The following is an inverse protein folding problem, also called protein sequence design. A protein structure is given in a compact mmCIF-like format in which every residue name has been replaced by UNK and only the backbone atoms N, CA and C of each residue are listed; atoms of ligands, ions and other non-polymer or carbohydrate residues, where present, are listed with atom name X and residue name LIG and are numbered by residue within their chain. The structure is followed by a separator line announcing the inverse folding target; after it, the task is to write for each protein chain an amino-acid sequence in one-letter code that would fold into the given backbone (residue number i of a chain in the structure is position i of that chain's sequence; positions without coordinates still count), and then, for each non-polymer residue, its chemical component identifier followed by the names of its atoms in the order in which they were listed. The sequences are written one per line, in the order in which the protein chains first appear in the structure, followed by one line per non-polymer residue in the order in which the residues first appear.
data_IF_382768641117
#
_entry.id   IF_382768641117
#
_cell.length_a   1.000
_cell.length_b   1.000
_cell.length_c   1.000
_cell.angle_alpha   90.00
_cell.angle_beta   90.00
_cell.angle_gamma   90.00
#
_symmetry.space_group_name_H-M   'P 1'
#
loop_
_entity.id
_entity.type
_entity.pdbx_description
1 polymer ?
#
# COMPACT_ATOMS: atom_id res chain seq x y z
N UNK A 1 -19.21 -4.64 7.36
CA UNK A 1 -19.40 -5.29 6.25
C UNK A 1 -18.03 -5.27 5.61
N UNK A 2 -18.66 -5.64 4.81
CA UNK A 2 -17.19 -5.73 4.02
C UNK A 2 -16.66 -4.04 4.26
N UNK A 3 -17.02 -3.19 5.18
CA UNK A 3 -16.65 -2.27 5.38
C UNK A 3 -15.20 -2.11 5.39
N UNK A 4 -14.43 -3.07 6.43
CA UNK A 4 -13.55 -3.20 6.57
C UNK A 4 -12.62 -3.53 5.06
N UNK A 5 -13.18 -3.97 4.23
CA UNK A 5 -12.36 -4.77 2.75
C UNK A 5 -12.28 -3.10 2.04
N UNK A 6 -13.50 -2.22 2.48
CA UNK A 6 -13.41 -1.31 0.86
C UNK A 6 -13.39 -0.48 2.27
N UNK A 7 -12.99 -0.35 3.21
CA UNK A 7 -12.22 0.94 3.75
C UNK A 7 -10.68 0.71 3.90
N UNK A 8 -10.06 1.43 2.96
CA UNK A 8 -8.99 1.97 3.59
C UNK A 8 -8.03 2.32 4.20
N UNK A 9 -6.82 2.27 4.95
CA UNK A 9 -6.66 2.70 5.62
C UNK A 9 -6.33 4.47 4.91
N UNK A 10 -6.22 5.31 6.35
CA UNK A 10 -5.65 6.40 5.68
C UNK A 10 -4.86 6.76 4.96
N UNK A 11 -3.57 5.92 5.81
CA UNK A 11 -2.61 6.32 5.47
C UNK A 11 -2.05 5.31 3.83
N UNK A 12 -3.22 4.98 2.99
CA UNK A 12 -2.85 4.31 2.35
C UNK A 12 -2.28 4.82 1.30
N UNK A 13 -2.55 5.96 0.31
CA UNK A 13 -2.02 6.33 -0.13
C UNK A 13 -0.58 7.06 -0.09
N UNK A 14 -0.21 7.45 1.09
CA UNK A 14 0.86 7.99 2.00
C UNK A 14 2.26 6.63 1.60
N UNK A 15 1.30 5.51 1.89
CA UNK A 15 1.70 4.36 2.25
C UNK A 15 2.56 3.62 0.31
N UNK A 16 1.75 3.84 -0.67
CA UNK A 16 1.42 3.35 -1.88
C UNK A 16 3.01 4.64 -2.36
N UNK A 17 2.88 6.12 -2.01
CA UNK A 17 3.59 6.75 -2.48
C UNK A 17 5.07 6.35 -1.86
N UNK A 18 5.46 6.24 -0.67
CA UNK A 18 6.59 5.86 -0.18
C UNK A 18 7.23 4.20 -0.90
N UNK A 19 6.65 3.38 -1.17
CA UNK A 19 6.78 2.20 -1.76
C UNK A 19 7.46 2.36 -3.07
N UNK A 20 6.30 3.08 -4.04
CA UNK A 20 6.65 3.15 -5.35
C UNK A 20 8.06 4.41 -5.48
N UNK A 21 7.94 5.52 -4.47
CA UNK A 21 9.07 5.89 -4.38
C UNK A 21 10.63 5.55 -4.23
N UNK A 22 10.44 4.45 -3.06
CA UNK A 22 11.73 3.43 -2.75
C UNK A 22 12.29 2.00 -3.79
N UNK A 23 10.87 1.71 -4.46
CA UNK A 23 11.04 0.87 -5.55
C UNK A 23 10.62 -0.29 -4.77
N UNK A 24 10.79 -0.42 -3.58
CA UNK A 24 10.03 -1.53 -2.69
C UNK A 24 8.99 -1.30 -1.92
N UNK A 25 8.57 -2.84 -1.00
CA UNK A 25 7.62 -2.71 -0.40
C UNK A 25 7.89 -3.47 0.70
N UNK A 26 8.48 -3.01 2.14
CA UNK A 26 8.83 -3.39 3.21
C UNK A 26 7.84 -2.68 4.44
N UNK A 27 7.17 -4.22 5.29
CA UNK A 27 6.63 -3.79 5.97
C UNK A 27 7.78 -2.73 7.35
N UNK A 28 8.76 -2.90 7.06
CA UNK A 28 9.72 -2.21 8.22
C UNK A 28 9.68 -0.86 7.58
N UNK A 29 9.86 -0.39 6.37
CA UNK A 29 9.95 0.56 5.75
C UNK A 29 8.84 1.15 6.05
N UNK A 30 7.74 1.00 6.00
CA UNK A 30 6.34 1.87 6.38
C UNK A 30 6.40 1.78 7.86
N UNK A 31 6.95 1.04 8.77
CA UNK A 31 7.14 1.56 10.05
C UNK A 31 7.96 2.92 10.54
N UNK A 32 9.16 3.28 9.59
CA UNK A 32 9.48 3.92 9.79
C UNK A 32 9.25 5.33 9.75
N UNK A 33 8.77 4.79 8.18
CA UNK A 33 8.43 6.34 7.21
C UNK A 33 7.16 6.94 7.88
N UNK A 34 5.79 5.85 8.32
CA UNK A 34 5.24 6.77 8.73
C UNK A 34 4.51 6.17 9.90
N UNK A 35 6.07 6.06 11.22
CA UNK A 35 6.17 5.80 12.27
C UNK A 35 4.56 5.10 12.77
N UNK A 36 4.68 4.22 12.50
CA UNK A 36 3.38 3.48 13.00
C UNK A 36 3.82 1.75 13.61
N UNK A 37 3.01 1.48 14.00
CA UNK A 37 3.34 -0.38 14.40
C UNK A 37 3.14 -1.04 13.87
N UNK A 38 4.36 -1.96 14.03
CA UNK A 38 3.75 -3.52 12.93
C UNK A 38 3.11 -4.05 12.09
N UNK A 39 2.06 -4.06 13.25
CA UNK A 39 0.03 -4.02 12.77
C UNK A 39 -0.08 -4.04 11.79
N UNK A 40 -0.02 -2.49 11.96
CA UNK A 40 -0.90 -1.27 11.11
C UNK A 40 0.05 -1.27 9.46
N UNK A 41 1.30 -1.35 9.75
CA UNK A 41 2.18 -1.48 8.55
C UNK A 41 2.10 -2.48 7.82
N UNK A 42 1.97 -3.67 8.03
CA UNK A 42 1.69 -5.19 7.86
C UNK A 42 0.16 -4.59 6.84
N UNK A 43 -0.72 -4.09 7.56
CA UNK A 43 -2.08 -4.23 7.06
C UNK A 43 -1.84 -3.23 5.95
N UNK A 44 -1.48 -2.44 5.58
CA UNK A 44 -1.04 -1.51 4.75
C UNK A 44 -0.33 -1.99 3.63
N UNK A 45 0.68 -2.81 3.77
CA UNK A 45 1.24 -3.52 2.91
C UNK A 45 0.22 -4.78 2.11
N UNK A 46 -0.38 -4.96 3.24
CA UNK A 46 -1.54 -6.28 2.12
C UNK A 46 -2.59 -5.30 2.10
N UNK A 47 -3.28 -4.39 1.94
CA UNK A 47 -3.71 -3.51 1.58
C UNK A 47 -3.05 -2.77 -0.18
N UNK A 48 -1.80 -2.87 0.00
CA UNK A 48 -0.82 -2.22 -1.31
C UNK A 48 -1.33 -3.62 -2.77
N UNK A 49 -0.77 -4.67 -2.04
CA UNK A 49 -1.02 -5.79 -2.80
C UNK A 49 -2.57 -6.44 -3.26
N UNK A 50 -3.27 -6.08 -2.30
CA UNK A 50 -4.70 -6.21 -3.01
C UNK A 50 -4.95 -5.22 -3.85
N UNK A 51 -4.69 -4.11 -3.82
CA UNK A 51 -4.52 -2.68 -4.85
C UNK A 51 -3.58 -2.76 -6.60
N UNK A 52 -3.20 -4.14 -6.21
CA UNK A 52 -2.06 -4.45 -7.24
C UNK A 52 -0.67 -3.71 -7.35
N UNK A 53 -0.66 -2.18 -5.93
CA UNK A 53 0.36 -1.45 -6.08
C UNK A 53 1.73 -2.23 -5.63
N UNK A 54 1.63 -3.21 -5.35
CA UNK A 54 2.93 -4.26 -4.70
C UNK A 54 2.45 -5.78 -5.17
N UNK A 55 3.55 -6.37 -5.27
CA UNK A 55 3.77 -7.59 -5.37
C UNK A 55 2.81 -8.75 -4.35
N UNK A 56 3.11 -10.07 -4.32
CA UNK A 56 2.90 -10.85 -3.40
C UNK A 56 3.98 -11.06 -2.58
N UNK A 57 3.23 -11.61 -1.21
CA UNK A 57 4.56 -12.00 -0.27
C UNK A 57 5.63 -13.00 -0.87
N UNK A 58 6.64 -12.80 -1.08
CA UNK A 58 7.47 -14.01 -1.12
C UNK A 58 8.63 -13.80 -0.20
N UNK A 59 8.52 -14.71 1.00
CA UNK A 59 9.38 -14.97 2.03
C UNK A 59 9.70 -13.60 2.54
N UNK A 60 11.40 -13.69 2.80
CA UNK A 60 11.52 -12.58 3.65
C UNK A 60 12.02 -11.15 3.12
N UNK A 61 11.96 -11.33 1.68
CA UNK A 61 12.14 -10.17 0.35
C UNK A 61 11.11 -9.14 0.54
N UNK A 62 11.70 -7.72 0.21
CA UNK A 62 10.65 -7.05 0.01
C UNK A 62 9.66 -7.34 -0.89
N UNK A 63 8.62 -6.85 -1.12
CA UNK A 63 7.98 -6.81 -2.21
C UNK A 63 7.94 -5.87 -3.39
N UNK A 64 7.84 -6.83 -4.96
CA UNK A 64 7.76 -5.47 -5.63
C UNK A 64 6.79 -4.69 -6.20
N UNK A 65 7.11 -3.83 -6.49
CA UNK A 65 6.27 -2.43 -6.84
C UNK A 65 6.12 -2.93 -8.23
N UNK A 66 4.62 -2.95 -8.32
CA UNK A 66 3.86 -3.35 -9.46
C UNK A 66 3.18 -1.81 -10.25
N UNK A 67 3.66 -0.62 -9.85
CA UNK A 67 2.67 0.57 -10.51
C UNK A 67 3.89 1.99 -10.58
N UNK A 68 3.43 2.74 -11.26
CA UNK A 68 3.96 4.01 -11.04
C UNK A 68 3.02 4.93 -10.48
N UNK A 69 3.73 5.97 -9.87
CA UNK A 69 3.15 6.93 -9.22
C UNK A 69 1.98 7.73 -10.04
N UNK A 70 1.94 7.67 -11.50
CA UNK A 70 0.83 7.99 -12.31
C UNK A 70 0.02 7.05 -11.95
N UNK A 71 0.21 6.09 -11.76
CA UNK A 71 -1.09 4.61 -12.16
C UNK A 71 -1.82 4.90 -10.61
N UNK A 72 -0.66 4.90 -9.30
CA UNK A 72 -1.09 4.96 -8.47
C UNK A 72 -2.49 6.43 -7.93
N UNK A 73 -2.28 7.43 -9.24
CA UNK A 73 -3.02 8.50 -8.71
C UNK A 73 -4.36 8.23 -9.34
N UNK A 74 -4.00 7.88 -10.25
CA UNK A 74 -5.38 7.28 -11.33
C UNK A 74 -6.02 5.81 -10.04
N UNK A 75 -5.31 5.43 -9.59
CA UNK A 75 -6.33 4.33 -8.67
C UNK A 75 -7.08 5.12 -7.92
N UNK A 76 -6.32 6.14 -7.11
CA UNK A 76 -6.78 6.87 -5.94
C UNK A 76 -8.40 7.36 -6.27
N UNK A 77 -7.67 8.48 -8.21
CA UNK A 77 -9.32 8.95 -8.23
C UNK A 77 -9.96 7.95 -8.45
N UNK A 78 -10.25 6.75 -9.29
CA UNK A 78 -11.29 5.96 -10.01
C UNK A 78 -11.97 5.33 -8.69
N UNK A 79 -11.24 4.95 -7.36
CA UNK A 79 -11.55 4.15 -6.23
C UNK A 79 -12.38 5.03 -5.08
N UNK A 80 -11.93 6.54 -5.57
CA UNK A 80 -12.89 7.47 -4.93
C UNK A 80 -13.92 7.67 -5.70
N UNK A 81 -14.07 7.74 -6.80
CA UNK A 81 -15.53 8.31 -7.23
C UNK A 81 -16.19 7.14 -7.23
N UNK A 82 -15.78 5.92 -6.54
CA UNK A 82 -16.92 4.87 -6.75
C UNK A 82 -17.65 4.82 -6.17
N UNK A 83 -17.67 5.44 -5.01
CA UNK A 83 -18.53 4.97 -3.94
C UNK A 83 -19.38 5.55 -3.70
#
# INVERSE_FOLDING_TARGET
PADGAARRDPLFERAGRIVIGEGRAATSLLQRRLQVGYTRAARLVDQLAEARVVGPYEGSKSREVLMTLAELEQLLDSGEGDE
#
